data_IF_346695243234
#
_entry.id   IF_346695243234
#
_cell.length_a   1.000
_cell.length_b   1.000
_cell.length_c   1.000
_cell.angle_alpha   90.00
_cell.angle_beta   90.00
_cell.angle_gamma   90.00
#
_symmetry.space_group_name_H-M   'P 1'
#
loop_
_entity.id
_entity.type
_entity.pdbx_description
1 polymer ?
#
# COMPACT_ATOMS: atom_id res chain seq x y z
N UNK A 1 -29.62 -0.65 -5.13
CA UNK A 1 -28.53 0.13 -5.02
C UNK A 1 -28.73 1.52 -5.65
N UNK A 2 -28.87 2.67 -5.23
CA UNK A 2 -28.96 4.24 -6.22
C UNK A 2 -28.09 4.03 -6.96
N UNK A 3 -28.38 4.78 -8.53
CA UNK A 3 -27.25 5.19 -9.47
C UNK A 3 -27.06 6.62 -9.54
N UNK A 4 -26.34 7.13 -9.38
CA UNK A 4 -25.84 8.36 -9.58
C UNK A 4 -24.75 9.01 -10.47
N UNK A 5 -25.07 10.51 -10.66
CA UNK A 5 -24.16 11.44 -11.61
C UNK A 5 -23.25 11.87 -11.16
N UNK A 6 -22.33 12.06 -11.74
CA UNK A 6 -20.80 12.60 -11.28
C UNK A 6 -21.43 13.75 -10.18
N UNK A 7 -22.18 14.22 -10.64
CA UNK A 7 -22.82 15.86 -9.81
C UNK A 7 -22.83 15.54 -8.74
N UNK A 8 -24.14 14.57 -8.52
CA UNK A 8 -24.14 14.52 -6.91
C UNK A 8 -23.19 13.51 -6.62
N UNK A 9 -22.26 12.64 -7.07
CA UNK A 9 -21.04 12.13 -6.34
C UNK A 9 -20.20 13.05 -5.56
N UNK A 10 -19.87 14.63 -6.27
CA UNK A 10 -19.42 16.04 -6.24
C UNK A 10 -19.75 16.13 -5.09
N UNK A 11 -21.01 16.46 -4.90
CA UNK A 11 -21.79 16.80 -3.37
C UNK A 11 -21.37 16.06 -2.23
N UNK A 12 -21.43 14.76 -2.40
CA UNK A 12 -21.41 14.21 -0.96
C UNK A 12 -19.91 13.79 -0.97
N UNK A 13 -18.66 14.24 -2.01
CA UNK A 13 -17.29 14.05 -0.86
C UNK A 13 -16.85 15.59 -0.58
N UNK A 14 -17.84 16.74 -1.22
CA UNK A 14 -17.88 18.51 -0.80
C UNK A 14 -18.93 18.28 0.62
N UNK A 15 -19.13 17.41 1.25
CA UNK A 15 -20.04 17.35 2.73
C UNK A 15 -21.41 18.23 1.88
N UNK A 16 -21.90 18.21 1.25
CA UNK A 16 -23.12 19.06 1.09
C UNK A 16 -24.24 18.27 0.77
N UNK A 17 -24.30 16.63 0.64
CA UNK A 17 -25.09 15.50 0.61
C UNK A 17 -25.31 14.86 1.94
N UNK A 18 -26.01 15.83 2.79
CA UNK A 18 -26.61 15.35 4.17
C UNK A 18 -27.25 14.39 4.29
N UNK A 19 -27.70 13.12 3.14
CA UNK A 19 -28.48 12.25 3.66
C UNK A 19 -27.17 11.31 3.47
N UNK A 20 -26.51 11.38 2.15
CA UNK A 20 -25.27 10.56 2.64
C UNK A 20 -24.42 10.66 3.90
N UNK A 21 -24.12 11.66 3.89
CA UNK A 21 -23.41 11.97 5.38
C UNK A 21 -23.73 11.23 6.61
N UNK A 22 -25.49 11.32 6.76
CA UNK A 22 -26.18 10.97 7.93
C UNK A 22 -26.35 9.46 7.68
N UNK A 23 -27.09 9.15 7.32
CA UNK A 23 -27.15 7.42 6.52
C UNK A 23 -26.83 6.28 6.07
N UNK A 24 -26.16 7.10 4.68
CA UNK A 24 -24.99 6.10 4.11
C UNK A 24 -25.76 5.49 3.03
N UNK A 25 -25.55 5.39 1.65
CA UNK A 25 -26.00 4.35 0.78
C UNK A 25 -25.08 3.95 0.10
N UNK A 26 -25.49 3.11 -0.74
CA UNK A 26 -25.14 2.59 -1.59
C UNK A 26 -25.26 2.25 -3.45
N UNK A 27 -24.46 3.02 -4.02
CA UNK A 27 -24.65 3.38 -5.16
C UNK A 27 -24.00 2.84 -6.41
N UNK A 28 -24.22 2.82 -7.62
CA UNK A 28 -23.46 3.04 -8.67
C UNK A 28 -23.45 4.05 -9.41
N UNK A 29 -22.09 4.90 -10.29
CA UNK A 29 -21.75 5.92 -10.65
C UNK A 29 -22.11 5.80 -12.38
N UNK A 30 -22.81 6.16 -12.50
CA UNK A 30 -23.29 5.78 -14.52
C UNK A 30 -22.26 6.54 -15.36
N UNK A 31 -20.87 7.02 -14.72
CA UNK A 31 -19.62 7.61 -15.87
C UNK A 31 -19.10 7.96 -14.70
N UNK A 32 -17.15 8.05 -15.34
CA UNK A 32 -16.40 8.46 -14.98
C UNK A 32 -16.24 9.51 -13.98
N UNK A 33 -15.41 9.63 -12.42
CA UNK A 33 -15.54 10.62 -11.91
C UNK A 33 -14.02 11.11 -12.24
N UNK A 34 -14.01 12.86 -12.47
CA UNK A 34 -12.42 13.37 -12.25
C UNK A 34 -12.81 14.19 -11.28
N UNK A 35 -11.83 14.59 -10.40
CA UNK A 35 -11.63 15.28 -9.52
C UNK A 35 -10.52 15.85 -9.47
N UNK A 36 -10.55 17.58 -10.40
CA UNK A 36 -9.01 18.04 -10.39
C UNK A 36 -9.22 19.25 -10.31
N UNK A 37 -7.63 19.70 -9.29
CA UNK A 37 -7.67 21.07 -8.66
C UNK A 37 -8.66 21.12 -7.76
N UNK A 38 -8.94 20.89 -7.19
CA UNK A 38 -9.93 20.48 -6.46
C UNK A 38 -9.28 20.81 -4.58
N UNK A 39 -10.34 21.25 -4.02
CA UNK A 39 -9.83 21.59 -2.38
C UNK A 39 -11.48 20.46 -1.58
N UNK A 40 -10.88 19.00 -1.23
CA UNK A 40 -11.77 18.31 -0.67
C UNK A 40 -11.57 17.42 1.02
N UNK A 41 -11.87 19.16 1.62
CA UNK A 41 -11.67 18.79 2.80
C UNK A 41 -13.02 18.49 3.74
N UNK A 42 -13.29 17.90 4.54
CA UNK A 42 -13.84 16.97 5.57
C UNK A 42 -13.51 16.60 6.64
N UNK A 43 -13.96 16.90 7.59
CA UNK A 43 -13.67 16.37 9.54
C UNK A 43 -14.46 14.97 9.57
N UNK A 44 -15.65 14.62 8.31
CA UNK A 44 -16.13 13.39 8.34
C UNK A 44 -15.31 12.37 7.71
N UNK A 45 -15.42 11.39 8.11
CA UNK A 45 -15.01 10.18 7.41
C UNK A 45 -16.25 9.24 6.41
N UNK A 46 -15.64 9.38 4.68
CA UNK A 46 -16.93 8.93 4.03
C UNK A 46 -16.43 7.57 3.82
N UNK A 47 -17.69 7.27 3.75
CA UNK A 47 -17.79 5.59 4.28
C UNK A 47 -18.93 5.14 2.84
N UNK A 48 -17.86 4.74 1.90
CA UNK A 48 -18.40 4.34 0.20
C UNK A 48 -19.20 2.48 0.69
N UNK A 49 -19.73 2.20 1.14
CA UNK A 49 -20.27 0.75 1.13
C UNK A 49 -20.77 0.09 0.31
N UNK A 50 -20.41 -1.09 -0.27
CA UNK A 50 -21.53 -1.63 -1.67
C UNK A 50 -21.53 -0.76 -2.61
N UNK A 51 -20.58 -0.23 -3.13
CA UNK A 51 -20.63 0.30 -4.48
C UNK A 51 -20.08 0.20 -5.95
N UNK A 52 -20.05 0.32 -6.72
CA UNK A 52 -19.58 0.48 -7.93
C UNK A 52 -19.30 1.75 -8.81
N UNK A 53 -18.31 2.13 -9.29
CA UNK A 53 -17.16 2.91 -9.71
C UNK A 53 -17.02 2.67 -10.93
N UNK A 54 -17.19 3.07 -12.12
CA UNK A 54 -16.21 2.78 -13.11
C UNK A 54 -14.91 3.71 -13.36
N UNK A 55 -14.83 4.57 -12.66
CA UNK A 55 -13.26 5.16 -12.77
C UNK A 55 -13.52 6.06 -11.52
N UNK A 56 -12.56 6.59 -10.86
CA UNK A 56 -12.10 7.47 -10.20
C UNK A 56 -11.02 7.92 -9.89
N UNK A 57 -10.70 9.28 -10.76
CA UNK A 57 -9.40 9.55 -10.65
C UNK A 57 -9.40 11.09 -10.07
N UNK A 58 -8.18 11.57 -8.86
CA UNK A 58 -8.35 12.82 -8.31
C UNK A 58 -6.84 13.25 -8.84
N UNK A 59 -6.90 14.43 -9.69
CA UNK A 59 -5.17 14.64 -9.72
C UNK A 59 -5.33 16.27 -9.61
N UNK A 60 -4.14 16.72 -9.24
CA UNK A 60 -3.47 18.05 -8.67
C UNK A 60 -4.70 18.57 -7.30
N UNK A 61 -5.02 17.91 -6.40
CA UNK A 61 -5.91 18.32 -5.64
C UNK A 61 -5.99 18.24 -4.31
N UNK A 62 -6.39 18.46 -3.52
CA UNK A 62 -6.19 18.18 -1.89
C UNK A 62 -7.11 17.77 -1.70
N UNK A 63 -7.32 16.33 -0.92
CA UNK A 63 -7.94 15.48 -0.14
C UNK A 63 -7.95 14.75 0.67
N UNK A 64 -8.01 16.36 1.59
CA UNK A 64 -7.71 16.27 3.37
C UNK A 64 -8.92 15.19 4.37
N UNK A 65 -10.52 14.30 3.16
CA UNK A 65 -10.95 13.86 3.94
C UNK A 65 -10.47 12.47 3.57
N UNK A 66 -11.31 11.62 4.61
CA UNK A 66 -10.17 10.27 4.79
C UNK A 66 -11.62 9.20 4.02
N UNK A 67 -11.36 8.74 3.25
CA UNK A 67 -11.87 7.84 2.34
C UNK A 67 -11.98 6.11 2.57
N UNK A 68 -13.22 5.54 2.77
CA UNK A 68 -13.20 4.48 2.98
C UNK A 68 -14.39 3.71 1.86
N UNK A 69 -13.41 2.68 1.16
CA UNK A 69 -14.05 1.69 0.37
C UNK A 69 -14.56 0.36 0.77
N UNK A 70 -15.77 -0.09 1.05
CA UNK A 70 -16.12 -1.31 1.50
C UNK A 70 -16.97 -2.12 1.11
N UNK A 71 -16.62 -3.38 0.69
CA UNK A 71 -17.16 -4.12 -0.46
C UNK A 71 -17.98 -3.61 -1.73
N UNK A 72 -16.83 -2.75 -2.28
CA UNK A 72 -17.07 -2.33 -3.73
C UNK A 72 -16.42 -2.68 -4.81
N UNK A 73 -16.66 -2.25 -6.14
CA UNK A 73 -16.26 -2.96 -7.55
C UNK A 73 -15.95 -1.51 -8.11
N UNK A 74 -14.38 -1.30 -8.38
CA UNK A 74 -14.23 -0.30 -9.12
C UNK A 74 -13.45 -0.82 -10.65
N UNK A 75 -13.17 -0.22 -11.37
CA UNK A 75 -12.54 -0.42 -12.71
C UNK A 75 -11.59 0.04 -12.55
N UNK A 76 -11.44 1.34 -12.19
CA UNK A 76 -9.79 2.32 -11.65
C UNK A 76 -10.02 3.73 -10.48
N UNK A 77 -9.06 3.57 -9.91
CA UNK A 77 -9.21 4.54 -9.28
C UNK A 77 -7.27 4.94 -9.05
N UNK A 78 -7.39 6.39 -9.68
CA UNK A 78 -6.30 7.16 -10.20
C UNK A 78 -6.03 8.40 -8.89
N UNK A 79 -4.54 8.62 -8.05
CA UNK A 79 -4.70 9.69 -7.32
C UNK A 79 -2.93 9.84 -7.61
N UNK A 80 -3.67 11.29 -7.89
CA UNK A 80 -2.44 11.91 -9.11
C UNK A 80 -1.95 13.24 -8.52
N UNK A 81 -0.43 13.50 -7.89
CA UNK A 81 0.04 14.76 -7.93
C UNK A 81 -0.80 15.27 -6.75
N UNK A 82 -1.56 15.04 -5.76
CA UNK A 82 -2.61 15.33 -5.01
C UNK A 82 -1.87 15.05 -3.56
N UNK A 83 -2.29 16.11 -2.57
CA UNK A 83 -2.46 15.65 -1.09
C UNK A 83 -3.53 15.08 -0.86
N UNK A 84 -3.43 13.69 -0.21
CA UNK A 84 -4.13 12.91 0.23
C UNK A 84 -3.78 12.40 1.81
N UNK A 85 -5.35 12.34 2.23
CA UNK A 85 -5.12 12.00 4.08
C UNK A 85 -5.24 10.32 3.58
N UNK A 86 -6.41 9.82 4.40
CA UNK A 86 -6.15 8.19 4.85
C UNK A 86 -7.33 7.48 3.30
N UNK A 87 -7.48 6.59 2.54
CA UNK A 87 -7.58 6.09 1.97
C UNK A 87 -7.55 4.51 2.32
N UNK A 88 -8.80 4.13 2.45
CA UNK A 88 -8.97 2.57 2.78
C UNK A 88 -9.76 1.87 1.64
N UNK A 89 -9.02 0.48 1.40
CA UNK A 89 -10.15 -0.68 0.54
C UNK A 89 -10.39 -1.76 1.07
N UNK A 90 -11.47 -2.03 1.58
CA UNK A 90 -12.09 -3.56 2.21
C UNK A 90 -12.71 -4.09 1.32
N UNK A 91 -12.42 -5.45 1.37
CA UNK A 91 -13.44 -6.73 0.22
C UNK A 91 -13.39 -5.86 -0.95
N UNK A 92 -12.60 -4.87 -1.57
CA UNK A 92 -12.91 -4.91 -2.60
C UNK A 92 -12.57 -5.37 -3.99
N UNK A 93 -13.41 -4.96 -5.21
CA UNK A 93 -12.39 -6.04 -6.26
C UNK A 93 -12.26 -4.11 -7.19
N UNK A 94 -10.63 -4.25 -7.43
CA UNK A 94 -10.21 -3.32 -8.17
C UNK A 94 -9.55 -3.67 -9.30
N UNK A 95 -9.84 -3.30 -10.79
CA UNK A 95 -9.05 -3.26 -11.66
C UNK A 95 -7.85 -2.47 -11.75
N UNK A 96 -7.35 -1.47 -11.93
CA UNK A 96 -6.52 -0.58 -11.40
C UNK A 96 -6.55 0.35 -10.57
N UNK A 97 -5.26 0.29 -9.70
CA UNK A 97 -5.66 1.00 -7.92
C UNK A 97 -4.04 1.88 -8.65
N UNK A 98 -3.97 3.32 -8.85
CA UNK A 98 -2.58 4.21 -9.10
C UNK A 98 -2.67 5.21 -8.04
N UNK A 99 -1.25 5.53 -7.13
CA UNK A 99 -1.23 6.56 -5.94
C UNK A 99 0.17 6.52 -6.81
N UNK A 100 0.28 7.68 -7.60
CA UNK A 100 1.47 8.49 -8.09
C UNK A 100 1.97 9.48 -8.00
N UNK A 101 2.47 10.59 -8.05
CA UNK A 101 3.22 11.94 -7.63
C UNK A 101 2.89 12.71 -6.41
N UNK A 102 2.42 11.97 -5.81
CA UNK A 102 1.66 12.68 -4.83
C UNK A 102 2.75 13.47 -4.00
N UNK A 103 2.13 14.54 -3.52
CA UNK A 103 3.76 15.55 -2.62
C UNK A 103 3.83 14.95 -1.28
N UNK A 104 2.48 14.20 -0.73
CA UNK A 104 1.88 13.86 0.99
C UNK A 104 1.22 13.05 0.24
N UNK A 105 1.58 11.53 0.32
CA UNK A 105 0.11 10.59 0.34
C UNK A 105 -0.45 10.26 1.30
N UNK A 106 -0.76 10.80 2.58
CA UNK A 106 -0.97 9.93 3.66
C UNK A 106 -0.91 8.47 4.33
N UNK A 107 -1.82 7.99 4.34
CA UNK A 107 -1.83 6.48 4.63
C UNK A 107 -3.07 5.77 3.97
N UNK A 108 -2.50 4.79 3.04
CA UNK A 108 -3.31 3.37 1.84
C UNK A 108 -3.02 2.60 2.54
N UNK A 109 -4.57 2.06 2.72
CA UNK A 109 -5.03 0.97 3.34
C UNK A 109 -5.43 -0.34 2.32
N UNK A 110 -4.99 -1.38 2.26
CA UNK A 110 -5.37 -1.90 1.31
C UNK A 110 -5.92 -3.82 2.10
N UNK A 111 -6.67 -4.19 2.26
CA UNK A 111 -7.45 -5.41 3.29
C UNK A 111 -8.30 -5.99 2.53
N UNK A 112 -7.94 -7.66 2.39
CA UNK A 112 -9.41 -8.60 1.64
C UNK A 112 -9.55 -8.08 -0.20
N UNK A 113 -8.58 -7.01 -0.19
CA UNK A 113 -9.30 -6.84 -1.86
C UNK A 113 -8.51 -7.59 -3.11
N UNK A 114 -9.43 -7.94 -4.68
CA UNK A 114 -8.78 -8.42 -5.44
C UNK A 114 -8.30 -7.25 -6.20
N UNK A 115 -7.17 -7.14 -6.53
CA UNK A 115 -6.40 -5.91 -7.40
C UNK A 115 -5.75 -6.40 -8.38
N UNK A 116 -6.06 -6.16 -9.62
CA UNK A 116 -5.50 -6.74 -10.80
C UNK A 116 -4.02 -5.80 -11.29
N UNK A 117 -4.23 -4.54 -10.83
CA UNK A 117 -3.30 -3.54 -11.48
C UNK A 117 -2.69 -2.88 -10.01
N UNK A 118 -2.03 -2.46 -9.27
CA UNK A 118 -1.34 -1.63 -8.14
C UNK A 118 -0.19 -0.97 -8.43
N UNK A 119 -0.53 0.51 -9.01
CA UNK A 119 0.80 0.68 -8.90
C UNK A 119 1.30 2.26 -7.74
N UNK A 120 2.11 2.38 -7.62
CA UNK A 120 2.66 2.87 -6.27
C UNK A 120 3.78 3.69 -6.24
N UNK A 121 3.78 5.03 -7.06
CA UNK A 121 5.39 5.53 -7.75
C UNK A 121 5.65 6.70 -7.74
N UNK A 122 6.50 7.31 -7.13
CA UNK A 122 7.04 8.34 -6.86
C UNK A 122 6.40 9.47 -5.95
N UNK A 123 5.62 8.37 -4.77
CA UNK A 123 5.51 9.78 -3.85
C UNK A 123 6.06 10.16 -3.22
N UNK A 124 6.57 11.62 -2.58
CA UNK A 124 7.58 12.07 -2.05
C UNK A 124 7.41 11.80 -0.43
N UNK A 125 6.48 12.01 -0.01
CA UNK A 125 6.14 11.29 1.77
C UNK A 125 4.67 10.56 1.73
N UNK A 126 4.87 9.88 2.34
CA UNK A 126 3.84 8.82 2.95
C UNK A 126 3.54 8.60 4.58
N UNK A 127 2.26 8.25 4.93
CA UNK A 127 2.19 8.21 6.47
C UNK A 127 2.68 6.64 6.77
N UNK A 128 1.71 5.82 5.71
CA UNK A 128 1.41 4.54 5.93
C UNK A 128 1.35 3.53 4.54
N UNK A 129 1.63 2.93 3.84
CA UNK A 129 1.33 2.01 2.66
C UNK A 129 0.94 0.27 3.69
N UNK A 130 -0.04 0.14 4.01
CA UNK A 130 -0.43 -1.12 3.67
C UNK A 130 -1.16 -2.02 3.59
N UNK A 131 -0.67 -2.66 2.86
CA UNK A 131 -0.93 -4.17 2.13
C UNK A 131 -1.47 -5.03 2.56
N UNK A 132 -2.67 -5.20 3.69
CA UNK A 132 -2.65 -6.34 4.32
C UNK A 132 -2.84 -8.28 4.13
N UNK A 133 -3.07 -9.00 4.72
CA UNK A 133 -3.65 -10.05 4.21
C UNK A 133 -4.79 -10.36 3.93
N UNK A 134 -5.09 -11.60 2.93
CA UNK A 134 -5.96 -11.96 2.13
C UNK A 134 -5.98 -11.30 1.19
N UNK A 135 -5.31 -10.50 0.59
CA UNK A 135 -5.36 -9.60 -0.62
C UNK A 135 -5.04 -10.43 -1.61
N UNK A 136 -5.80 -10.42 -3.29
CA UNK A 136 -5.12 -11.20 -4.23
C UNK A 136 -4.53 -9.81 -5.33
N UNK A 137 -3.57 -10.48 -5.56
CA UNK A 137 -2.76 -9.32 -6.11
C UNK A 137 -2.11 -9.67 -7.51
N UNK A 138 -2.50 -9.08 -8.81
CA UNK A 138 -1.84 -10.27 -10.02
C UNK A 138 -0.18 -8.89 -10.31
N UNK A 139 -0.12 -7.76 -10.23
CA UNK A 139 0.89 -7.36 -10.56
C UNK A 139 1.15 -5.89 -9.92
N UNK A 140 1.94 -6.22 -9.00
CA UNK A 140 2.36 -4.82 -8.54
C UNK A 140 3.27 -3.84 -8.41
N UNK A 141 3.66 -2.66 -8.40
CA UNK A 141 4.96 -1.76 -8.54
C UNK A 141 4.69 -0.80 -7.86
N UNK A 142 5.69 -0.94 -6.76
CA UNK A 142 6.13 -0.23 -5.91
C UNK A 142 7.59 0.74 -5.92
N UNK A 143 7.27 2.08 -6.72
CA UNK A 143 8.61 2.46 -7.18
C UNK A 143 9.18 4.22 -6.60
N UNK A 144 10.39 4.11 -6.12
CA UNK A 144 10.98 5.98 -6.08
C UNK A 144 9.64 6.14 -4.78
N UNK A 145 9.57 5.74 -3.59
CA UNK A 145 8.82 6.73 -2.80
C UNK A 145 9.04 6.79 -1.64
N UNK A 146 8.99 7.81 -1.08
CA UNK A 146 9.03 7.99 0.40
C UNK A 146 11.07 8.73 0.29
N UNK A 147 10.97 9.50 -0.08
CA UNK A 147 12.33 10.01 -0.38
C UNK A 147 12.43 11.23 0.30
N UNK A 148 11.47 11.75 1.01
CA UNK A 148 11.26 12.96 1.72
C UNK A 148 10.97 12.25 2.78
N UNK A 149 10.17 10.91 3.46
CA UNK A 149 9.80 10.62 4.95
C UNK A 149 11.14 10.91 6.08
N UNK A 150 10.73 11.95 6.48
CA UNK A 150 11.09 12.51 7.52
C UNK A 150 10.81 12.20 9.02
N UNK A 151 9.26 11.58 8.88
CA UNK A 151 8.74 11.42 10.05
C UNK A 151 8.49 9.64 10.38
N UNK A 152 7.84 9.41 11.28
CA UNK A 152 7.35 7.79 11.44
C UNK A 152 6.39 7.63 10.34
N UNK A 153 6.97 6.61 8.89
CA UNK A 153 6.54 6.10 7.90
C UNK A 153 6.76 4.29 8.11
N UNK A 154 5.67 3.74 7.68
CA UNK A 154 5.92 2.14 7.78
C UNK A 154 4.74 1.99 6.33
N UNK A 155 5.62 0.66 6.19
CA UNK A 155 5.59 -0.24 4.96
C UNK A 155 5.11 -1.49 5.30
N UNK A 156 3.91 -1.87 5.35
CA UNK A 156 3.58 -2.97 5.65
C UNK A 156 3.02 -4.20 4.54
N UNK A 157 4.02 -5.27 4.06
CA UNK A 157 3.38 -6.30 3.20
C UNK A 157 2.85 -7.82 3.34
N UNK A 158 1.40 -8.19 3.56
CA UNK A 158 1.13 -9.60 3.84
C UNK A 158 0.32 -9.81 2.45
N UNK A 159 0.44 -10.15 1.13
CA UNK A 159 -0.46 -10.63 0.19
C UNK A 159 -0.59 -11.57 0.58
N UNK A 160 -1.64 -12.92 0.29
CA UNK A 160 -1.48 -14.36 0.53
C UNK A 160 -1.35 -14.87 -0.86
N UNK A 161 -1.82 -13.86 -2.05
CA UNK A 161 -1.88 -14.81 -3.35
C UNK A 161 -1.27 -13.39 -4.06
N UNK A 162 -0.16 -13.71 -4.62
CA UNK A 162 0.50 -12.86 -5.88
C UNK A 162 1.19 -13.48 -7.10
N UNK A 163 1.39 -12.96 -8.30
CA UNK A 163 2.13 -13.32 -9.38
C UNK A 163 3.86 -12.73 -9.39
N UNK A 164 3.46 -11.41 -9.09
CA UNK A 164 4.48 -10.63 -8.71
C UNK A 164 4.70 -9.53 -8.15
N UNK A 165 5.33 -9.19 -7.18
CA UNK A 165 5.68 -7.76 -6.60
C UNK A 165 6.96 -7.00 -6.69
N UNK A 166 6.96 -5.89 -7.10
CA UNK A 166 8.29 -5.25 -7.50
C UNK A 166 8.39 -4.17 -6.26
N UNK A 167 9.41 -4.02 -5.59
CA UNK A 167 9.47 -3.02 -5.12
C UNK A 167 10.72 -2.45 -4.89
N UNK A 168 10.94 -1.14 -5.33
CA UNK A 168 12.66 -0.60 -5.61
C UNK A 168 12.54 1.17 -4.77
N UNK A 169 13.76 1.49 -4.54
CA UNK A 169 13.57 3.20 -4.02
C UNK A 169 12.58 3.09 -2.89
N UNK A 170 12.93 2.40 -2.21
CA UNK A 170 11.12 2.65 -1.21
C UNK A 170 12.38 3.38 0.00
N UNK A 171 12.00 4.44 1.08
CA UNK A 171 12.53 5.03 2.26
C UNK A 171 11.41 4.71 3.08
N UNK A 172 11.50 4.00 4.45
CA UNK A 172 9.99 3.93 5.48
C UNK A 172 11.08 3.58 6.83
N UNK A 173 10.56 4.70 7.70
CA UNK A 173 10.73 4.31 9.34
C UNK A 173 11.13 2.97 9.75
N UNK A 174 9.64 1.91 9.70
CA UNK A 174 9.40 0.62 9.52
C UNK A 174 8.98 0.09 8.29
N UNK A 175 9.55 -1.30 8.07
CA UNK A 175 8.81 -1.99 6.79
C UNK A 175 8.79 -3.55 7.49
N UNK A 176 7.66 -4.02 7.02
CA UNK A 176 7.05 -5.33 8.08
C UNK A 176 6.60 -6.19 6.72
N UNK A 177 7.48 -7.04 6.08
CA UNK A 177 6.84 -8.09 5.69
C UNK A 177 6.17 -9.58 6.51
N UNK A 178 4.73 -9.40 5.96
CA UNK A 178 4.18 -10.73 6.99
C UNK A 178 3.56 -11.90 6.42
N UNK A 179 4.14 -12.10 4.95
CA UNK A 179 4.75 -13.25 4.34
C UNK A 179 5.58 -13.16 2.92
N UNK A 180 6.17 -14.44 2.59
CA UNK A 180 6.35 -14.13 1.28
C UNK A 180 5.41 -14.52 0.08
N UNK A 181 4.32 -15.37 0.56
CA UNK A 181 3.55 -16.00 -0.56
C UNK A 181 3.93 -17.46 -1.03
N UNK A 182 2.97 -18.22 -1.30
CA UNK A 182 3.22 -19.49 -2.25
C UNK A 182 3.64 -19.20 -3.57
N UNK A 183 4.88 -19.61 -4.39
CA UNK A 183 4.74 -19.61 -5.70
C UNK A 183 5.05 -18.31 -6.30
N UNK A 184 5.56 -17.27 -5.62
CA UNK A 184 5.18 -16.12 -5.71
C UNK A 184 6.45 -15.23 -5.94
N UNK A 185 6.46 -14.16 -7.04
CA UNK A 185 7.64 -13.36 -7.21
C UNK A 185 7.66 -12.34 -6.13
N UNK A 186 8.87 -12.36 -5.44
CA UNK A 186 8.89 -10.67 -4.77
C UNK A 186 10.42 -10.52 -4.89
N UNK A 187 10.71 -8.86 -5.26
CA UNK A 187 11.65 -8.49 -5.15
C UNK A 187 11.91 -6.87 -4.99
N UNK A 188 12.73 -6.84 -3.86
CA UNK A 188 13.33 -5.81 -3.19
C UNK A 188 13.96 -5.13 -3.69
N UNK A 189 14.58 -3.66 -3.82
CA UNK A 189 15.88 -3.17 -4.18
C UNK A 189 16.06 -1.70 -3.77
N UNK A 190 16.69 -1.58 -2.91
CA UNK A 190 17.56 -0.22 -2.93
C UNK A 190 16.55 0.18 -1.62
N UNK A 191 16.05 -0.50 -0.89
CA UNK A 191 14.79 0.24 0.38
C UNK A 191 15.86 0.54 1.13
N UNK A 192 15.67 1.50 2.25
CA UNK A 192 16.01 1.97 3.33
C UNK A 192 14.63 1.95 4.41
N UNK A 193 15.09 1.25 5.31
CA UNK A 193 14.33 1.29 6.61
C UNK A 193 15.21 1.41 8.09
N UNK A 194 14.96 1.99 8.86
CA UNK A 194 15.47 1.27 10.42
C UNK A 194 15.09 0.02 11.19
N UNK A 195 13.58 -0.21 10.77
CA UNK A 195 13.25 -1.30 10.97
C UNK A 195 12.93 -2.05 10.35
N UNK A 196 12.76 -3.56 9.81
CA UNK A 196 12.74 -4.35 9.16
C UNK A 196 12.30 -5.61 9.80
N UNK A 197 11.09 -6.23 9.74
CA UNK A 197 10.41 -7.58 10.22
C UNK A 197 10.59 -7.90 9.42
N UNK A 198 10.78 -9.01 9.30
CA UNK A 198 10.01 -10.06 9.00
C UNK A 198 9.29 -11.25 9.69
N UNK A 199 8.04 -11.39 9.35
CA UNK A 199 7.16 -12.53 9.96
C UNK A 199 6.48 -13.51 9.40
N UNK A 200 6.82 -14.47 10.09
CA UNK A 200 6.03 -15.72 9.53
C UNK A 200 6.68 -15.87 7.48
N UNK A 201 7.83 -15.89 7.00
CA UNK A 201 8.34 -15.57 5.72
C UNK A 201 9.03 -17.00 5.84
N UNK A 202 8.71 -18.14 4.47
CA UNK A 202 8.92 -19.06 4.08
C UNK A 202 9.29 -19.04 3.31
N UNK A 203 10.97 -19.14 2.92
CA UNK A 203 11.41 -19.31 0.92
C UNK A 203 11.11 -20.67 0.55
N UNK A 204 11.01 -21.62 0.61
CA UNK A 204 10.91 -22.73 -0.01
C UNK A 204 10.40 -22.45 -1.68
N UNK A 205 9.14 -22.34 -1.37
CA UNK A 205 8.32 -22.19 -2.13
C UNK A 205 7.92 -20.81 -2.95
N UNK A 206 8.93 -20.04 -2.58
CA UNK A 206 9.01 -18.47 -3.38
C UNK A 206 9.98 -17.73 -3.88
N UNK A 207 10.32 -17.37 -4.76
CA UNK A 207 11.48 -16.24 -5.46
C UNK A 207 11.43 -15.16 -4.76
N UNK A 208 12.32 -15.37 -3.77
CA UNK A 208 12.39 -13.91 -3.28
C UNK A 208 13.99 -13.64 -3.34
N UNK A 209 13.72 -12.16 -3.42
CA UNK A 209 15.48 -11.26 -3.63
C UNK A 209 15.35 -9.86 -3.12
N UNK A 210 16.18 -9.65 -2.08
CA UNK A 210 16.60 -8.70 -1.09
C UNK A 210 18.12 -8.26 -1.90
N UNK A 211 17.84 -6.64 -2.25
CA UNK A 211 19.20 -6.25 -3.05
C UNK A 211 19.10 -4.75 -2.60
N UNK A 212 20.08 -4.75 -2.20
CA UNK A 212 20.76 -2.94 -1.53
C UNK A 212 19.73 -2.62 -0.31
N UNK A 213 19.68 -3.67 0.71
CA UNK A 213 18.18 -3.07 1.59
C UNK A 213 19.20 -2.58 2.87
N UNK A 214 19.08 -1.47 3.35
CA UNK A 214 20.23 -0.69 4.56
C UNK A 214 18.82 -0.12 4.99
N UNK A 215 19.67 0.15 6.33
CA UNK A 215 19.23 1.32 7.60
C UNK A 215 18.91 2.65 6.63
N UNK A 216 18.27 3.82 7.24
CA UNK A 216 18.41 5.08 6.79
C UNK A 216 19.51 5.70 7.88
N UNK A 217 19.29 5.37 8.90
CA UNK A 217 20.27 6.03 10.21
C UNK A 217 21.33 4.56 10.19
N UNK A 218 22.75 5.12 10.66
CA UNK A 218 23.66 4.23 10.09
C UNK A 218 24.41 3.83 11.65
N UNK A 219 23.02 4.23 12.68
CA UNK A 219 23.74 3.70 14.13
C UNK A 219 22.13 2.72 15.03
N UNK A 220 21.45 2.40 14.26
CA UNK A 220 19.72 2.59 14.46
C UNK A 220 19.52 1.53 14.07
N UNK A 221 19.78 0.54 12.95
CA UNK A 221 18.64 0.00 12.15
C UNK A 221 19.23 -1.56 13.14
N UNK A 222 17.68 -1.93 13.26
CA UNK A 222 17.37 -3.26 13.57
C UNK A 222 16.19 -3.80 12.47
N UNK A 223 17.19 -5.69 12.09
CA UNK A 223 16.34 -6.45 11.77
C UNK A 223 16.16 -7.70 12.58
N UNK A 224 14.71 -7.82 11.96
CA UNK A 224 13.77 -8.62 13.20
C UNK A 224 13.43 -9.50 12.32
N UNK A 225 13.45 -11.36 12.70
CA UNK A 225 12.59 -12.45 12.20
C UNK A 225 12.20 -12.84 13.12
N UNK A 226 10.89 -13.49 13.36
CA UNK A 226 9.81 -14.04 14.10
C UNK A 226 9.19 -15.35 13.24
N UNK A 227 9.00 -15.65 13.50
CA UNK A 227 8.56 -17.77 13.31
C UNK A 227 9.13 -17.24 11.74
N UNK A 228 10.03 -17.50 11.07
CA UNK A 228 10.65 -17.32 9.63
C UNK A 228 11.39 -18.08 10.24
N UNK A 229 11.57 -18.76 8.57
CA UNK A 229 12.96 -19.79 7.86
C UNK A 229 12.96 -19.37 6.74
N UNK A 230 13.88 -18.43 6.57
CA UNK A 230 14.56 -18.38 5.15
C UNK A 230 15.93 -18.36 4.37
N UNK A 231 16.20 -18.66 3.60
CA UNK A 231 17.64 -19.64 2.65
C UNK A 231 18.24 -18.57 2.62
N UNK A 232 19.25 -18.44 2.61
CA UNK A 232 20.72 -17.37 2.64
C UNK A 232 20.56 -16.88 1.62
N UNK A 233 20.59 -17.43 0.27
CA UNK A 233 20.34 -16.96 -0.80
C UNK A 233 19.60 -16.18 -1.32
N UNK A 234 18.32 -15.52 -0.15
CA UNK A 234 17.58 -14.37 -0.58
C UNK A 234 18.19 -12.91 -0.42
N UNK A 235 19.42 -13.14 0.15
CA UNK A 235 20.18 -11.82 0.80
C UNK A 235 21.09 -11.82 -0.11
N UNK A 236 21.98 -10.35 -0.06
CA UNK A 236 23.60 -10.41 -0.53
C UNK A 236 24.20 -10.67 0.60
N UNK A 237 25.51 -11.12 0.04
CA UNK A 237 26.32 -11.41 1.12
C UNK A 237 26.73 -10.47 2.60
N UNK A 238 26.65 -8.94 2.15
CA UNK A 238 26.73 -8.44 3.50
C UNK A 238 25.50 -7.81 3.74
N UNK A 239 24.27 -8.37 3.52
CA UNK A 239 23.39 -7.51 4.24
C UNK A 239 23.49 -7.53 5.63
N UNK A 240 23.70 -8.62 6.25
CA UNK A 240 23.14 -8.26 8.06
C UNK A 240 23.85 -7.74 8.02
N UNK A 241 25.52 -7.22 7.95
CA UNK A 241 26.49 -5.98 8.37
C UNK A 241 25.94 -4.56 8.33
N UNK A 242 24.55 -4.70 7.57
CA UNK A 242 24.33 -3.42 7.10
C UNK A 242 23.38 -2.68 8.45
N UNK A 243 22.68 -3.74 9.84
CA UNK A 243 22.17 -3.64 10.63
C UNK A 243 23.01 -3.85 11.91
N UNK A 244 22.30 -2.64 13.09
CA UNK A 244 23.26 -2.33 14.16
C UNK A 244 22.94 -3.66 14.99
N UNK A 245 21.37 -4.29 14.94
CA UNK A 245 21.13 -5.42 15.69
C UNK A 245 20.48 -6.68 14.50
N UNK A 246 19.95 -7.52 15.01
CA UNK A 246 19.79 -8.56 13.97
C UNK A 246 19.38 -9.69 15.49
N UNK A 247 17.92 -9.93 15.42
CA UNK A 247 16.89 -10.25 16.18
C UNK A 247 16.37 -11.75 15.66
N UNK A 248 16.51 -12.77 16.29
CA UNK A 248 15.76 -13.78 15.87
C UNK A 248 14.17 -14.75 17.28
N UNK A 249 13.49 -14.75 16.69
CA UNK A 249 12.58 -15.59 17.41
C UNK A 249 11.66 -16.75 16.68
N UNK A 250 12.01 -17.85 17.32
CA UNK A 250 11.81 -19.43 16.48
C UNK A 250 11.61 -19.64 14.96
N UNK A 251 12.96 -18.34 14.71
CA UNK A 251 13.07 -18.37 13.44
C UNK A 251 14.93 -18.60 12.94
N UNK A 252 14.58 -19.48 11.85
CA UNK A 252 16.22 -19.79 11.26
C UNK A 252 16.71 -18.71 9.78
N UNK A 253 18.14 -18.49 9.61
CA UNK A 253 18.26 -18.51 8.35
C UNK A 253 19.31 -19.98 7.61
N UNK A 254 18.63 -20.37 6.91
CA UNK A 254 19.12 -21.70 6.44
C UNK A 254 20.38 -21.44 5.71
N UNK A 255 21.49 -21.86 6.07
CA UNK A 255 22.93 -21.58 5.22
C UNK A 255 23.07 -23.05 4.27
N UNK A 256 22.44 -23.31 3.90
CA UNK A 256 22.37 -24.96 2.52
C UNK A 256 21.83 -24.12 1.56
N UNK A 257 22.42 -23.73 1.01
CA UNK A 257 22.78 -23.22 -0.37
C UNK A 257 23.83 -22.89 -0.76
N UNK A 258 24.76 -23.79 -0.93
CA UNK A 258 25.96 -23.66 -1.42
C UNK A 258 26.33 -23.65 -2.42
#
# INVERSE_FOLDING_TARGET
MRTLSQSNFIKIIEGKDYDFLINGFAFSLKEPVQLEKGQFHSQHIYHFKNCRLPQLIVSESDVSSQWVFENCQIDEVAIESSRVANIQFENCVIGDLVYKFNPDAGALRIHACKIDHLEYLSNSKFHSLYIGCNNLLDKVNILNNGIDNTSASEFYLCPEKFNAIRIEKLTASKMEIGTFGEYSNLYLNEIRADHLLLRNCHSNNSKVIFKRIRPKSKNGGLLQLIDSTVGASVFEDDFFKSYFSVEYKNSTIDSFAL
#
